data_IF_847572719539
#
_entry.id   IF_847572719539
#
_cell.length_a   1.000
_cell.length_b   1.000
_cell.length_c   1.000
_cell.angle_alpha   90.00
_cell.angle_beta   90.00
_cell.angle_gamma   90.00
#
_symmetry.space_group_name_H-M   'P 1'
#
loop_
_entity.id
_entity.type
_entity.pdbx_description
1 polymer ?
#
# COMPACT_ATOMS: atom_id res chain seq x y z
N UNK A 1 27.62 -13.90 7.86
CA UNK A 1 26.35 -13.08 7.55
C UNK A 1 27.27 -11.53 6.54
N UNK A 2 26.23 -11.25 5.39
CA UNK A 2 26.78 -9.92 4.68
C UNK A 2 26.56 -8.51 5.71
N UNK A 3 27.34 -7.97 5.91
CA UNK A 3 26.40 -6.95 7.07
C UNK A 3 25.09 -6.62 5.57
N UNK A 4 24.39 -6.01 6.80
CA UNK A 4 23.00 -5.52 5.99
C UNK A 4 23.17 -3.75 5.99
N UNK A 5 23.39 -3.50 4.97
CA UNK A 5 23.83 -1.54 4.45
C UNK A 5 22.59 -1.07 4.03
N UNK A 6 22.21 -0.32 4.72
CA UNK A 6 21.10 0.75 4.04
C UNK A 6 21.49 0.97 2.52
N UNK A 7 20.36 0.80 1.56
CA UNK A 7 20.06 0.89 0.15
C UNK A 7 20.21 2.39 0.01
N UNK A 8 20.39 3.46 0.54
CA UNK A 8 20.35 5.07 0.37
C UNK A 8 21.74 5.42 0.53
N UNK A 9 21.83 5.58 1.87
CA UNK A 9 23.42 5.83 3.22
C UNK A 9 24.14 4.92 3.31
N UNK A 10 24.64 3.69 2.72
CA UNK A 10 25.22 3.03 3.39
C UNK A 10 25.25 2.20 4.50
N UNK A 11 24.44 2.94 6.06
CA UNK A 11 25.22 2.98 7.29
C UNK A 11 25.08 1.75 7.16
N UNK A 12 25.34 0.87 8.31
CA UNK A 12 25.29 -0.92 7.95
C UNK A 12 23.73 -0.87 9.32
N UNK A 13 23.69 -2.61 9.56
CA UNK A 13 22.58 -2.57 10.63
C UNK A 13 21.23 -2.96 10.28
N UNK A 14 20.95 -2.13 9.17
CA UNK A 14 19.41 -2.08 8.64
C UNK A 14 19.20 -1.80 6.40
N UNK A 15 18.39 -2.44 6.39
CA UNK A 15 18.11 -2.62 5.12
C UNK A 15 17.29 -0.77 4.64
N UNK A 16 17.08 -0.26 5.42
CA UNK A 16 16.49 1.34 4.95
C UNK A 16 16.69 1.90 6.54
N UNK A 17 17.49 2.95 6.86
CA UNK A 17 17.80 3.45 8.20
C UNK A 17 16.56 4.20 8.10
N UNK A 18 16.24 4.97 9.49
CA UNK A 18 15.16 5.77 10.24
C UNK A 18 15.55 7.21 8.93
N UNK A 19 16.87 7.39 9.40
CA UNK A 19 17.03 8.85 8.52
C UNK A 19 16.86 8.80 6.86
N UNK A 20 16.72 7.53 6.37
CA UNK A 20 16.26 7.43 5.18
C UNK A 20 14.62 7.17 4.74
N UNK A 21 13.95 6.45 6.01
CA UNK A 21 12.59 6.16 5.61
C UNK A 21 11.85 7.19 5.97
N UNK A 22 12.11 8.28 7.05
CA UNK A 22 11.74 9.89 6.90
C UNK A 22 11.74 10.83 5.85
N UNK A 23 12.58 10.38 4.88
CA UNK A 23 12.56 10.75 3.42
C UNK A 23 11.58 10.25 2.27
N UNK A 24 10.82 9.63 2.63
CA UNK A 24 9.77 8.89 2.01
C UNK A 24 8.70 9.37 2.63
N UNK A 25 8.17 10.58 1.85
CA UNK A 25 6.65 11.39 2.09
C UNK A 25 5.28 10.67 1.59
N UNK A 26 4.71 10.62 2.79
CA UNK A 26 3.29 10.03 2.79
C UNK A 26 2.28 10.91 2.27
N UNK A 27 1.58 10.33 1.27
CA UNK A 27 0.41 11.56 0.34
C UNK A 27 -0.51 12.34 1.52
N UNK A 28 0.15 13.59 1.71
CA UNK A 28 -0.94 14.19 2.17
C UNK A 28 -2.29 14.70 1.92
N UNK A 29 -2.70 14.71 0.69
CA UNK A 29 -3.96 14.49 -0.11
C UNK A 29 -4.36 13.50 -0.14
N UNK A 30 -5.55 13.07 0.17
CA UNK A 30 -6.38 11.89 -0.39
C UNK A 30 -7.36 11.90 -1.27
N UNK A 31 -7.14 10.84 -2.01
CA UNK A 31 -8.13 11.05 -3.61
C UNK A 31 -8.21 9.63 -3.82
N UNK A 32 -9.50 9.15 -4.49
CA UNK A 32 -10.20 8.04 -5.16
C UNK A 32 -9.17 7.78 -6.55
N UNK A 33 -8.49 7.35 -7.26
CA UNK A 33 -7.91 7.46 -8.13
C UNK A 33 -8.00 6.24 -9.21
N UNK A 34 -9.51 6.51 -9.22
CA UNK A 34 -10.72 6.18 -10.17
C UNK A 34 -9.86 6.10 -11.34
N UNK A 35 -9.81 7.25 -11.78
CA UNK A 35 -9.30 8.47 -12.98
C UNK A 35 -8.27 8.46 -13.23
N UNK A 36 -7.72 9.15 -14.55
CA UNK A 36 -6.57 9.46 -14.61
C UNK A 36 -6.15 11.36 -13.97
N UNK A 37 -6.88 11.80 -13.91
CA UNK A 37 -7.77 12.99 -12.79
C UNK A 37 -7.86 12.22 -11.67
N UNK A 38 -7.28 12.44 -10.82
CA UNK A 38 -8.30 12.13 -9.42
C UNK A 38 -8.87 13.13 -8.43
N UNK A 39 -9.70 12.92 -7.84
CA UNK A 39 -10.81 13.96 -7.32
C UNK A 39 -9.98 14.08 -6.10
N UNK A 40 -9.78 15.25 -5.49
CA UNK A 40 -8.68 15.96 -4.10
C UNK A 40 -10.22 15.46 -3.13
N UNK A 41 -9.71 15.58 -1.97
CA UNK A 41 -9.83 15.60 -0.42
C UNK A 41 -11.28 14.36 -0.74
N UNK A 42 -11.14 13.43 -1.44
CA UNK A 42 -12.54 12.39 -1.45
C UNK A 42 -11.73 10.70 -1.29
N UNK A 43 -11.83 10.34 -0.72
CA UNK A 43 -11.73 8.59 -1.05
C UNK A 43 -12.34 7.78 -1.77
N UNK A 44 -13.26 8.29 -1.99
CA UNK A 44 -14.40 7.60 -3.23
C UNK A 44 -14.98 8.35 -4.12
N UNK A 45 -14.74 8.54 -5.36
CA UNK A 45 -15.59 9.12 -6.32
C UNK A 45 -16.65 8.65 -6.99
N UNK A 46 -17.61 8.97 -7.64
CA UNK A 46 -18.98 8.77 -7.41
C UNK A 46 -19.28 7.59 -9.17
N UNK A 47 -17.83 7.28 -9.50
CA UNK A 47 -17.24 6.46 -10.61
C UNK A 47 -16.66 5.16 -10.41
N UNK A 48 -16.71 5.53 -8.72
CA UNK A 48 -15.73 4.30 -7.90
C UNK A 48 -16.24 3.14 -7.85
N UNK A 49 -16.27 2.33 -8.09
CA UNK A 49 -17.19 1.02 -8.22
C UNK A 49 -18.45 0.76 -6.25
N UNK A 50 -19.35 0.54 -6.84
CA UNK A 50 -20.20 0.89 -5.48
C UNK A 50 -20.17 -0.23 -4.60
N UNK A 51 -19.40 -1.51 -5.01
CA UNK A 51 -18.27 -1.93 -4.05
C UNK A 51 -17.71 -1.42 -3.05
N UNK A 52 -16.38 -0.46 -4.00
CA UNK A 52 -15.29 -0.06 -3.07
C UNK A 52 -16.02 1.33 -1.98
N UNK A 53 -15.39 0.79 -1.12
CA UNK A 53 -15.78 1.92 0.07
C UNK A 53 -15.16 3.07 -0.02
N UNK A 54 -13.49 2.83 -0.26
CA UNK A 54 -13.07 3.51 0.05
C UNK A 54 -11.23 3.49 -0.80
N UNK A 55 -10.54 4.13 -1.32
CA UNK A 55 -9.30 3.94 -1.73
C UNK A 55 -8.09 4.95 -1.28
N UNK A 56 -7.49 4.57 -0.98
CA UNK A 56 -5.98 5.17 -0.26
C UNK A 56 -4.83 4.97 -1.25
N UNK A 57 -4.34 6.39 -1.14
CA UNK A 57 -3.34 6.06 -2.23
C UNK A 57 -1.80 6.72 -1.34
N UNK A 58 -1.34 5.44 -0.63
CA UNK A 58 -0.28 5.69 0.13
C UNK A 58 1.32 6.94 -0.06
N UNK A 59 1.67 7.13 -1.08
CA UNK A 59 3.17 7.29 -1.62
C UNK A 59 2.69 7.92 -3.49
N UNK A 60 3.79 9.01 -3.57
CA UNK A 60 3.62 9.48 -4.40
C UNK A 60 4.60 9.01 -5.63
N UNK A 61 4.42 9.10 -6.67
CA UNK A 61 5.30 7.83 -7.79
C UNK A 61 6.30 8.89 -8.20
N UNK A 62 6.80 10.19 -7.75
CA UNK A 62 7.79 10.63 -8.06
C UNK A 62 9.22 10.66 -7.38
N UNK A 63 8.64 10.07 -6.14
CA UNK A 63 9.34 9.31 -5.26
C UNK A 63 10.62 8.72 -5.72
N UNK A 64 11.49 8.91 -6.19
CA UNK A 64 12.59 8.10 -6.54
C UNK A 64 13.39 7.03 -5.43
N UNK A 65 13.32 7.59 -3.82
CA UNK A 65 13.69 6.68 -3.37
C UNK A 65 12.46 5.32 -2.62
N UNK A 66 11.24 5.97 -3.31
CA UNK A 66 10.22 5.30 -2.36
C UNK A 66 9.95 4.11 -3.95
N UNK A 67 10.54 4.68 -5.05
CA UNK A 67 10.46 3.38 -6.18
C UNK A 67 11.75 2.74 -5.96
N UNK A 68 12.80 2.84 -5.12
CA UNK A 68 14.46 2.16 -5.25
C UNK A 68 14.08 1.26 -3.59
N UNK A 69 12.89 1.91 -2.70
CA UNK A 69 13.07 0.62 -2.08
C UNK A 69 12.05 -0.60 -2.61
N UNK A 70 10.76 -0.03 -3.62
CA UNK A 70 10.00 -1.12 -3.95
C UNK A 70 10.62 -2.13 -4.71
N UNK A 71 11.55 -1.64 -5.87
CA UNK A 71 12.50 -2.92 -6.73
C UNK A 71 13.18 -3.59 -6.31
N UNK A 72 14.23 -2.58 -5.40
CA UNK A 72 14.70 -3.42 -4.31
C UNK A 72 14.02 -4.95 -3.16
N UNK A 73 12.96 -4.46 -2.98
CA UNK A 73 12.00 -5.40 -1.99
C UNK A 73 11.87 -6.99 -2.78
N UNK A 74 11.96 -6.91 -4.00
CA UNK A 74 11.53 -8.18 -4.79
C UNK A 74 12.91 -8.83 -4.51
N UNK A 75 14.03 -8.22 -4.62
CA UNK A 75 14.95 -9.61 -4.14
C UNK A 75 15.67 -9.29 -2.93
N UNK A 76 15.27 -8.09 -2.07
CA UNK A 76 15.09 -8.38 -0.34
C UNK A 76 14.17 -8.23 0.48
N UNK A 77 13.80 -9.47 0.97
CA UNK A 77 12.31 -9.38 1.66
C UNK A 77 12.25 -8.68 2.65
N UNK A 78 13.36 -8.51 3.54
CA UNK A 78 13.44 -7.52 4.91
C UNK A 78 13.18 -6.02 4.06
N UNK A 79 12.92 -6.04 3.12
CA UNK A 79 12.21 -4.22 2.46
C UNK A 79 10.84 -3.97 2.59
N UNK A 80 9.99 -5.01 2.66
CA UNK A 80 8.85 -4.95 2.70
C UNK A 80 8.04 -4.51 4.18
N UNK A 81 8.59 -4.94 4.84
CA UNK A 81 8.42 -4.57 6.09
C UNK A 81 8.42 -3.06 6.35
N UNK A 82 8.53 -2.32 6.16
CA UNK A 82 8.95 -0.64 5.79
C UNK A 82 7.75 -0.26 5.25
N UNK A 83 7.10 -0.65 3.73
CA UNK A 83 5.82 -0.66 3.21
C UNK A 83 4.90 -1.12 4.64
N UNK A 84 4.91 -1.86 4.97
CA UNK A 84 3.44 -2.16 6.24
C UNK A 84 3.61 -0.65 7.30
N UNK A 85 4.99 -0.74 7.57
CA UNK A 85 5.07 0.60 8.53
C UNK A 85 4.18 1.82 7.81
N UNK A 86 4.75 1.96 6.42
CA UNK A 86 4.24 3.07 5.77
C UNK A 86 2.28 3.42 5.24
N UNK A 87 2.33 2.02 4.95
CA UNK A 87 1.04 2.04 4.64
C UNK A 87 0.29 1.99 6.19
N UNK A 88 0.43 1.49 7.12
CA UNK A 88 -0.45 1.46 8.49
C UNK A 88 -0.34 3.00 9.31
N UNK A 89 1.07 3.78 9.03
CA UNK A 89 0.98 5.13 9.19
C UNK A 89 0.36 6.06 8.74
N UNK A 90 0.23 5.71 7.04
CA UNK A 90 -0.90 6.43 6.76
C UNK A 90 -2.20 6.48 6.96
N UNK A 91 -2.77 5.34 7.08
CA UNK A 91 -4.14 4.60 7.64
C UNK A 91 -4.22 5.22 8.63
N UNK A 92 -3.34 5.40 10.04
CA UNK A 92 -3.38 6.53 10.77
C UNK A 92 -3.76 7.67 10.89
N UNK A 93 -2.81 8.36 10.16
CA UNK A 93 -2.72 9.54 10.09
C UNK A 93 -4.11 10.24 9.19
N UNK A 94 -4.86 9.52 8.89
CA UNK A 94 -6.08 9.50 8.35
C UNK A 94 -7.37 9.25 9.08
N UNK A 95 -7.12 8.83 10.39
CA UNK A 95 -8.08 8.19 11.09
C UNK A 95 -9.05 6.93 10.69
N UNK A 96 -8.14 6.63 9.90
CA UNK A 96 -8.87 4.63 9.36
C UNK A 96 -8.21 3.40 10.42
N UNK A 97 -9.19 2.89 10.89
CA UNK A 97 -8.80 1.95 11.90
C UNK A 97 -8.62 0.51 11.32
N UNK A 98 -7.93 -0.57 11.22
CA UNK A 98 -7.87 -1.93 10.65
C UNK A 98 -8.11 -2.74 12.24
N UNK A 99 -9.42 -3.76 11.69
CA UNK A 99 -9.68 -4.82 12.36
C UNK A 99 -9.90 -5.86 11.95
N UNK A 100 -10.10 -6.91 13.20
CA UNK A 100 -10.71 -8.31 12.55
C UNK A 100 -11.71 -8.63 11.56
N UNK A 101 -12.08 -7.18 11.22
CA UNK A 101 -13.22 -7.81 9.98
C UNK A 101 -12.66 -7.46 8.97
N UNK A 102 -11.41 -7.24 8.56
CA UNK A 102 -10.78 -6.85 7.16
C UNK A 102 -9.89 -8.58 6.98
N UNK A 103 -9.61 -9.04 5.75
CA UNK A 103 -8.80 -9.45 4.82
C UNK A 103 -7.78 -8.70 4.20
N UNK A 104 -6.68 -8.95 3.76
CA UNK A 104 -6.07 -8.44 3.13
C UNK A 104 -6.24 -9.51 1.83
N UNK A 105 -6.64 -9.00 0.25
CA UNK A 105 -6.01 -9.88 -0.81
C UNK A 105 -5.12 -8.50 -1.95
N UNK A 106 -4.73 -9.42 -2.61
CA UNK A 106 -3.47 -8.95 -3.44
C UNK A 106 -2.78 -8.96 -4.61
N UNK A 107 -2.50 -8.71 -5.22
CA UNK A 107 -1.95 -8.96 -6.55
C UNK A 107 -0.32 -9.62 -6.23
N UNK A 108 0.31 -10.29 -7.34
CA UNK A 108 1.53 -11.19 -7.34
C UNK A 108 3.02 -10.20 -7.06
N UNK A 109 2.37 -9.10 -7.62
CA UNK A 109 3.94 -7.84 -7.42
C UNK A 109 4.31 -7.41 -6.55
N UNK A 110 2.91 -7.50 -5.24
CA UNK A 110 2.82 -7.04 -3.99
C UNK A 110 2.96 -7.86 -3.01
N UNK A 111 2.95 -9.46 -2.91
CA UNK A 111 2.89 -10.57 -2.25
C UNK A 111 3.95 -10.75 -1.23
N UNK A 112 4.94 -9.69 -1.28
CA UNK A 112 5.83 -10.56 0.15
C UNK A 112 5.40 -8.90 1.28
N UNK A 113 4.64 -7.81 0.23
CA UNK A 113 4.22 -6.32 1.28
C UNK A 113 2.88 -7.14 2.14
N UNK A 114 2.37 -7.73 1.07
CA UNK A 114 0.82 -8.17 1.87
C UNK A 114 1.02 -9.01 2.96
N UNK A 115 2.02 -10.02 3.02
CA UNK A 115 2.92 -11.32 3.78
C UNK A 115 3.20 -9.74 5.13
N UNK A 116 4.20 -9.06 4.85
CA UNK A 116 4.45 -8.63 5.61
C UNK A 116 3.71 -7.48 7.21
N UNK A 117 2.41 -7.06 5.70
CA UNK A 117 1.39 -6.61 6.73
C UNK A 117 0.36 -7.44 7.43
N UNK A 118 -0.03 -8.55 6.58
CA UNK A 118 -0.69 -9.37 7.73
C UNK A 118 -0.11 -9.53 8.80
N UNK A 119 1.63 -9.89 9.24
CA UNK A 119 1.92 -10.44 10.06
C UNK A 119 1.71 -8.86 10.86
N UNK A 120 2.18 -7.95 10.61
CA UNK A 120 2.27 -6.63 11.25
C UNK A 120 0.52 -6.21 11.51
N UNK A 121 -0.49 -6.36 11.12
CA UNK A 121 -1.71 -5.91 11.68
C UNK A 121 -2.16 -7.02 11.90
N UNK A 122 -1.89 -8.47 11.90
CA UNK A 122 -2.39 -9.87 12.80
C UNK A 122 -4.26 -9.53 11.21
N UNK A 123 -4.07 -9.16 10.50
CA UNK A 123 -5.16 -9.79 9.21
C UNK A 123 -4.97 -10.47 8.19
N UNK A 124 -5.99 -11.33 8.05
CA UNK A 124 -5.88 -12.92 7.52
C UNK A 124 -5.77 -12.49 5.99
N UNK A 125 -4.68 -13.67 5.30
CA UNK A 125 -4.90 -12.82 4.06
C UNK A 125 -5.75 -13.68 3.22
N UNK A 126 -6.69 -12.91 2.04
CA UNK A 126 -7.23 -13.91 1.25
C UNK A 126 -8.10 -15.24 1.49
N UNK A 127 -8.77 -14.43 2.91
CA UNK A 127 -10.51 -15.26 3.72
C UNK A 127 -11.64 -14.55 3.10
N UNK A 128 -12.77 -15.43 3.30
CA UNK A 128 -13.83 -14.99 2.70
C UNK A 128 -14.46 -13.50 3.58
N UNK A 129 -13.96 -12.96 4.24
CA UNK A 129 -14.04 -12.17 4.80
C UNK A 129 -15.36 -10.70 4.51
N UNK A 130 -16.36 -9.87 4.69
CA UNK A 130 -17.13 -9.13 3.43
C UNK A 130 -15.99 -7.84 3.95
N UNK A 131 -15.01 -7.67 4.42
CA UNK A 131 -14.61 -6.50 3.99
C UNK A 131 -13.17 -6.93 3.76
N UNK A 132 -12.63 -5.85 2.59
CA UNK A 132 -11.51 -6.53 1.65
C UNK A 132 -10.40 -5.15 1.71
N UNK A 133 -9.24 -5.52 2.42
CA UNK A 133 -8.17 -4.35 2.16
C UNK A 133 -7.11 -4.80 1.34
N UNK A 134 -7.71 -4.11 -0.07
CA UNK A 134 -6.93 -4.82 -1.80
C UNK A 134 -5.61 -3.92 -1.98
N UNK A 135 -4.77 -4.76 -1.42
CA UNK A 135 -3.42 -3.97 -1.17
C UNK A 135 -2.89 -4.48 -3.28
N UNK A 136 -2.50 -3.45 -3.71
CA UNK A 136 -2.00 -3.21 -5.80
C UNK A 136 -0.74 -1.87 -5.08
N UNK A 137 0.06 -2.45 -6.27
CA UNK A 137 1.22 -1.25 -6.40
C UNK A 137 0.30 0.41 -7.22
N UNK A 138 -0.65 0.11 -8.54
CA UNK A 138 -1.35 1.23 -8.59
C UNK A 138 -3.05 0.36 -8.39
N UNK A 139 -3.99 1.27 -8.82
CA UNK A 139 -5.58 1.26 -8.86
C UNK A 139 -5.38 0.11 -9.63
N UNK A 140 -6.19 -0.81 -9.11
CA UNK A 140 -6.85 -2.02 -10.16
C UNK A 140 -7.67 -1.54 -11.24
N UNK A 141 -7.53 -2.64 -12.38
CA UNK A 141 -8.17 -2.50 -13.23
C UNK A 141 -9.50 -3.02 -12.72
N UNK A 142 -11.13 -3.12 -14.39
CA UNK A 142 -11.92 -3.62 -13.79
C UNK A 142 -12.46 -4.95 -13.54
N UNK A 143 -11.58 -6.00 -14.37
CA UNK A 143 -11.84 -6.97 -14.01
C UNK A 143 -11.05 -7.78 -12.94
N UNK A 144 -10.61 -6.73 -12.06
CA UNK A 144 -9.47 -7.18 -10.60
C UNK A 144 -10.79 -7.18 -9.94
N UNK A 145 -11.55 -6.33 -10.21
CA UNK A 145 -13.20 -4.84 -9.21
C UNK A 145 -13.89 -6.39 -9.04
N UNK A 146 -14.34 -7.42 -10.58
CA UNK A 146 -15.15 -7.62 -10.44
C UNK A 146 -14.85 -8.98 -9.96
N UNK A 147 -13.54 -9.24 -9.33
CA UNK A 147 -13.72 -10.63 -8.57
C UNK A 147 -14.63 -10.37 -7.06
N UNK A 148 -14.96 -9.26 -6.54
CA UNK A 148 -14.80 -8.76 -5.60
C UNK A 148 -16.09 -7.98 -5.11
N UNK A 149 -16.92 -8.30 -6.73
CA UNK A 149 -17.99 -7.67 -6.67
C UNK A 149 -18.86 -7.71 -4.95
N UNK A 150 -19.23 -8.91 -4.76
CA UNK A 150 -20.00 -9.00 -3.58
C UNK A 150 -19.56 -8.62 -1.90
N UNK A 151 -18.02 -8.12 -2.50
CA UNK A 151 -17.58 -7.20 -0.98
C UNK A 151 -16.99 -6.01 -0.81
N UNK A 152 -17.11 -5.48 0.12
CA UNK A 152 -16.63 -4.54 0.64
C UNK A 152 -15.51 -3.77 0.39
N UNK A 153 -14.69 -3.39 -0.43
CA UNK A 153 -13.38 -3.27 -1.16
C UNK A 153 -12.80 -1.88 -0.55
N UNK A 154 -11.56 -1.90 0.26
CA UNK A 154 -10.77 -0.76 0.74
C UNK A 154 -9.40 -0.73 -0.48
N UNK A 155 -9.67 -0.31 -1.36
CA UNK A 155 -7.85 -0.07 -2.13
C UNK A 155 -7.14 0.58 -1.22
N UNK A 156 -5.73 0.08 -1.22
CA UNK A 156 -4.69 0.63 -0.67
C UNK A 156 -3.56 0.42 -1.99
N UNK A 157 -3.76 1.24 -2.87
CA UNK A 157 -2.77 1.71 -4.00
C UNK A 157 -1.63 2.23 -3.42
N UNK A 158 0.04 1.65 -3.56
CA UNK A 158 1.07 2.04 -3.13
C UNK A 158 1.80 3.07 -3.81
N UNK A 159 1.73 3.49 -4.98
CA UNK A 159 1.82 4.21 -6.11
C UNK A 159 0.86 5.40 -6.55
N UNK A 160 0.92 6.97 -6.60
CA UNK A 160 -0.25 6.89 -7.83
C UNK A 160 0.38 6.87 -9.52
N UNK A 161 -1.23 6.36 -10.12
CA UNK A 161 -0.32 6.53 -11.30
C UNK A 161 -0.33 7.98 -11.89
N UNK A 162 0.28 8.32 -12.32
CA UNK A 162 0.49 9.84 -13.17
C UNK A 162 0.86 9.76 -14.73
N UNK A 163 -0.46 9.69 -15.31
CA UNK A 163 -0.28 9.96 -16.89
C UNK A 163 0.36 10.76 -17.43
#
# INVERSE_FOLDING_TARGET
FFPKKCIRCKREGTYLCEDCLSLIELNQINYCACFKKPVKYRLRCDSCPRNIRAVFTILNEKQRLAQKVYYRAKKLAGLNVYFSYLITTYLKNISFELNSSFTICYESEVKGIAEDLSKFTKLPLNSDLKNVLLLMKKYPNQDILKKFENRNVYVISLFREIS
#
